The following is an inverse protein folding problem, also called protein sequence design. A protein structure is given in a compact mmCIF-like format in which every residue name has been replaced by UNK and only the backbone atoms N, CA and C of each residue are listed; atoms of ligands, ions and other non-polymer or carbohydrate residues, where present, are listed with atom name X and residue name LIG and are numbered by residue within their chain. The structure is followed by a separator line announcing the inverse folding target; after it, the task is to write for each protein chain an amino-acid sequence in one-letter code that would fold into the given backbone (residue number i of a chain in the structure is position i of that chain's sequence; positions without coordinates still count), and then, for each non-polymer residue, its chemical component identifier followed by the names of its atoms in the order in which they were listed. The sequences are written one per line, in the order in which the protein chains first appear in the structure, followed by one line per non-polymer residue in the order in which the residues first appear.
data_IF_038616060205
#
_entry.id   IF_038616060205
#
_cell.length_a   1.000
_cell.length_b   1.000
_cell.length_c   1.000
_cell.angle_alpha   90.00
_cell.angle_beta   90.00
_cell.angle_gamma   90.00
#
_symmetry.space_group_name_H-M   'P 1'
#
loop_
_entity.id
_entity.type
_entity.pdbx_description
1 polymer ?
#
# COMPACT_ATOMS: atom_id res chain seq x y z
N UNK A 1 5.89 9.60 -15.09
CA UNK A 1 6.68 8.77 -13.99
C UNK A 1 7.58 9.51 -12.70
N UNK A 2 7.02 9.38 -11.51
CA UNK A 2 7.78 9.82 -10.41
C UNK A 2 8.78 9.40 -10.48
N UNK A 3 10.15 9.87 -10.03
CA UNK A 3 10.65 8.87 -9.12
C UNK A 3 11.61 9.61 -8.25
N UNK A 4 11.79 8.36 -6.71
CA UNK A 4 11.40 9.15 -5.66
C UNK A 4 13.01 8.49 -5.26
N UNK A 5 13.64 8.84 -4.64
CA UNK A 5 15.30 8.70 -4.74
C UNK A 5 16.26 7.70 -3.30
N UNK A 6 14.54 7.15 -3.08
CA UNK A 6 14.77 6.08 -2.16
C UNK A 6 15.37 6.85 -0.19
N UNK A 7 15.38 7.99 -0.70
CA UNK A 7 15.32 8.67 0.50
C UNK A 7 14.37 8.59 1.43
N UNK A 8 14.37 8.81 2.89
CA UNK A 8 13.19 8.73 4.07
C UNK A 8 12.63 10.12 3.40
N UNK A 9 11.42 10.23 3.24
CA UNK A 9 10.67 11.08 2.60
C UNK A 9 10.44 11.67 1.43
N UNK A 10 10.27 11.03 0.48
CA UNK A 10 10.41 11.25 -1.18
C UNK A 10 8.97 10.68 -1.29
N UNK A 11 8.31 11.37 -1.46
CA UNK A 11 6.35 10.99 -2.01
C UNK A 11 6.02 12.21 -2.74
N UNK A 12 4.91 11.29 -3.15
CA UNK A 12 3.84 12.65 -3.97
C UNK A 12 2.74 12.89 -3.07
N UNK A 13 2.02 13.75 -2.97
CA UNK A 13 0.78 14.09 -2.09
C UNK A 13 0.17 14.92 -3.02
N UNK A 14 -1.16 13.88 -3.33
CA UNK A 14 -2.34 13.93 -4.02
C UNK A 14 -3.25 14.89 -3.06
N UNK A 15 -3.11 15.02 -1.55
CA UNK A 15 -4.09 15.47 -0.98
C UNK A 15 -3.51 15.73 0.64
N UNK A 16 -3.88 16.92 1.04
CA UNK A 16 -3.13 17.29 2.61
C UNK A 16 -3.97 16.76 3.43
N UNK A 17 -3.22 15.36 4.44
CA UNK A 17 -3.49 15.00 5.45
C UNK A 17 -5.03 14.61 5.51
N UNK A 18 -6.26 14.58 4.60
CA UNK A 18 -7.26 13.87 4.78
C UNK A 18 -6.82 13.21 3.17
N UNK A 19 -7.27 11.05 3.18
CA UNK A 19 -7.66 10.41 2.09
C UNK A 19 -8.67 10.58 1.23
N UNK A 20 -8.69 12.35 1.71
CA UNK A 20 -9.80 12.71 0.61
C UNK A 20 -9.88 12.66 -1.03
N UNK A 21 -10.62 12.49 -1.61
CA UNK A 21 -10.69 12.34 -3.40
C UNK A 21 -10.21 10.50 -3.15
N UNK A 22 -9.52 10.30 -2.34
CA UNK A 22 -9.14 8.08 -2.49
C UNK A 22 -10.12 7.64 -2.15
N UNK A 23 -10.88 6.18 -2.51
CA UNK A 23 -11.10 5.54 -2.36
C UNK A 23 -11.46 5.12 -0.52
N UNK A 24 -12.69 4.99 -0.21
CA UNK A 24 -12.82 4.13 1.05
C UNK A 24 -13.64 3.05 1.45
N UNK A 25 -14.32 2.87 0.35
CA UNK A 25 -15.35 1.15 0.38
C UNK A 25 -14.97 0.55 -0.94
N UNK A 26 -15.06 1.00 -1.58
CA UNK A 26 -14.43 -0.07 -2.76
C UNK A 26 -13.14 0.59 -3.52
N UNK A 27 -11.79 -0.17 -3.27
CA UNK A 27 -10.81 0.00 -3.97
C UNK A 27 -10.06 -0.29 -5.29
N UNK A 28 -9.83 0.08 -6.29
CA UNK A 28 -9.19 -0.33 -7.46
C UNK A 28 -8.00 0.64 -7.58
N UNK A 29 -6.55 -0.06 -7.32
CA UNK A 29 -5.30 0.82 -7.33
C UNK A 29 -4.51 -0.12 -8.35
N UNK A 30 -4.00 0.34 -8.99
CA UNK A 30 -2.62 -0.09 -10.13
C UNK A 30 -1.60 0.88 -10.18
N UNK A 31 -0.20 0.43 -10.12
CA UNK A 31 1.03 0.78 -10.27
C UNK A 31 2.28 0.03 -11.12
N UNK A 32 2.27 0.95 -11.86
CA UNK A 32 3.95 0.38 -12.78
C UNK A 32 4.79 0.72 -11.16
N UNK A 33 6.00 0.15 -10.62
CA UNK A 33 6.79 -0.16 -10.06
C UNK A 33 8.12 -0.83 -9.95
N UNK A 34 9.17 -0.32 -9.92
CA UNK A 34 11.10 -0.41 -10.12
C UNK A 34 11.12 -0.77 -8.90
N UNK A 35 11.32 -0.89 -7.81
CA UNK A 35 11.96 -1.32 -6.61
C UNK A 35 13.30 -1.28 -7.03
N UNK A 36 14.15 -0.60 -6.75
CA UNK A 36 15.46 -0.19 -6.01
C UNK A 36 16.16 -1.06 -5.30
N UNK A 37 15.33 -1.11 -3.50
CA UNK A 37 15.99 -1.35 -2.64
C UNK A 37 14.94 -1.60 -1.98
N UNK A 38 14.93 -3.14 -1.63
CA UNK A 38 13.80 -3.97 -1.16
C UNK A 38 13.97 -3.67 0.63
N UNK A 39 12.34 -3.27 0.69
CA UNK A 39 12.20 -2.71 1.89
C UNK A 39 11.01 -3.31 2.87
N UNK A 40 10.66 -3.26 3.81
CA UNK A 40 9.48 -4.02 4.36
C UNK A 40 8.53 -2.70 4.60
N UNK A 41 6.95 -3.23 4.28
CA UNK A 41 5.81 -2.34 4.75
C UNK A 41 6.28 -1.31 4.08
N UNK A 42 6.67 -1.06 2.72
CA UNK A 42 6.95 0.26 2.38
C UNK A 42 5.83 0.63 1.41
N UNK A 43 4.97 1.51 1.37
CA UNK A 43 3.74 1.99 0.67
C UNK A 43 4.03 2.99 -1.21
N UNK A 44 3.80 2.50 -1.58
CA UNK A 44 3.71 2.74 -3.17
C UNK A 44 2.33 4.35 -3.45
N UNK A 45 1.44 3.48 -3.01
CA UNK A 45 0.52 3.86 -3.12
C UNK A 45 -0.79 4.47 -2.19
N UNK A 46 -0.97 4.67 -1.18
CA UNK A 46 -1.86 4.65 -0.60
C UNK A 46 -2.27 5.91 0.38
N UNK A 47 -3.51 6.10 1.26
CA UNK A 47 -3.23 6.81 2.30
C UNK A 47 -3.98 5.77 3.87
N UNK A 48 -3.04 6.54 4.82
CA UNK A 48 -3.10 5.79 6.10
C UNK A 48 -2.78 7.06 7.07
N UNK A 49 -4.02 7.62 7.73
CA UNK A 49 -4.40 8.40 8.54
C UNK A 49 -3.63 8.00 9.93
N UNK A 50 -3.04 8.58 10.96
CA UNK A 50 -3.06 8.11 12.51
C UNK A 50 -4.39 8.31 13.21
N UNK A 51 -4.52 7.33 13.63
CA UNK A 51 -5.65 6.68 14.58
C UNK A 51 -5.39 7.22 16.00
N UNK A 52 -5.13 8.24 16.93
CA UNK A 52 -4.50 8.09 18.03
C UNK A 52 -5.79 7.52 19.20
N UNK A 53 -7.13 7.28 18.78
CA UNK A 53 -8.22 6.74 19.81
C UNK A 53 -7.67 5.15 20.08
N UNK A 54 -7.15 4.50 18.51
CA UNK A 54 -7.08 2.91 18.85
C UNK A 54 -5.55 2.62 18.30
N UNK A 55 -4.55 3.50 18.45
CA UNK A 55 -3.23 3.54 18.40
C UNK A 55 -2.53 2.80 17.39
N UNK A 56 -3.64 3.35 16.50
CA UNK A 56 -2.50 3.24 15.13
C UNK A 56 -3.29 3.71 13.67
N UNK A 57 -2.62 3.55 12.79
CA UNK A 57 -3.04 3.78 10.97
C UNK A 57 -4.33 3.48 10.81
N UNK A 58 -5.18 3.96 10.48
CA UNK A 58 -6.16 3.82 9.58
C UNK A 58 -6.26 4.22 7.96
N UNK A 59 -6.80 3.09 7.29
CA UNK A 59 -6.94 3.15 5.79
C UNK A 59 -6.39 2.06 4.68
N UNK A 60 -5.58 2.17 3.74
CA UNK A 60 -4.82 1.42 2.61
C UNK A 60 -3.53 1.84 2.29
N UNK A 61 -2.85 0.99 1.57
CA UNK A 61 -1.33 1.11 0.68
C UNK A 61 -1.26 -0.30 0.09
N UNK A 62 -0.95 -0.21 -1.41
CA UNK A 62 -0.56 -1.09 -1.98
C UNK A 62 1.42 -0.99 -2.33
N UNK A 63 1.88 -1.61 -1.87
CA UNK A 63 3.09 -1.60 -1.55
C UNK A 63 4.03 -2.92 -0.78
N UNK A 64 4.66 -3.19 -0.36
CA UNK A 64 5.52 -4.09 -0.15
C UNK A 64 5.12 -4.60 1.07
N UNK A 65 5.41 -5.85 1.22
CA UNK A 65 4.96 -7.31 2.89
C UNK A 65 5.79 -6.68 3.33
N UNK A 66 5.41 -6.88 4.98
CA UNK A 66 5.86 -7.05 6.21
C UNK A 66 6.95 -7.88 7.05
N UNK A 67 6.95 -9.30 5.66
CA UNK A 67 7.19 -10.59 6.47
C UNK A 67 8.23 -10.51 5.18
N UNK A 68 8.07 -10.38 3.79
CA UNK A 68 8.89 -10.92 2.86
C UNK A 68 9.25 -9.98 1.50
N UNK A 69 9.86 -10.45 0.47
CA UNK A 69 10.11 -9.49 -0.73
C UNK A 69 9.43 -9.61 -1.47
N UNK A 70 7.62 -9.71 -1.21
CA UNK A 70 6.53 -9.70 -1.43
C UNK A 70 5.52 -8.64 -2.48
N UNK A 71 4.67 -7.80 -2.76
CA UNK A 71 3.84 -7.24 -3.06
C UNK A 71 2.82 -7.57 -2.06
N UNK A 72 2.36 -6.13 -1.50
CA UNK A 72 1.31 -6.45 -0.58
C UNK A 72 -0.22 -5.54 -0.72
N UNK A 73 -1.24 -5.27 -0.27
CA UNK A 73 -1.86 -4.93 -0.29
C UNK A 73 -2.47 -5.10 1.21
N UNK A 74 -2.94 -3.72 1.86
CA UNK A 74 -3.14 -3.86 2.97
C UNK A 74 -4.68 -3.22 3.36
N UNK A 75 -5.04 -2.61 4.21
CA UNK A 75 -6.49 -2.03 4.62
C UNK A 75 -6.24 -1.95 5.89
N UNK A 76 -6.68 -0.96 6.95
CA UNK A 76 -7.06 -1.24 8.12
C UNK A 76 -8.43 -0.19 8.43
N UNK A 77 -9.66 -0.55 8.94
CA UNK A 77 -10.66 0.26 9.32
C UNK A 77 -10.60 0.88 10.78
N UNK A 78 -11.99 1.69 10.89
CA UNK A 78 -11.61 2.16 12.43
C UNK A 78 -12.02 1.13 13.25
N UNK A 79 -12.01 -0.19 12.77
CA UNK A 79 -12.32 -1.14 14.04
C UNK A 79 -11.83 -1.34 14.88
N UNK A 80 -11.84 -2.31 16.14
CA UNK A 80 -10.39 -2.82 16.93
C UNK A 80 -9.53 -3.80 16.44
N UNK A 81 -9.85 -4.05 14.87
CA UNK A 81 -9.16 -5.54 14.25
C UNK A 81 -7.61 -4.44 14.00
N UNK A 82 -6.85 -5.81 13.95
CA UNK A 82 -5.77 -5.82 13.16
C UNK A 82 -5.93 -5.38 12.07
N UNK A 83 -4.39 -4.96 11.56
CA UNK A 83 -4.62 -4.30 9.09
C UNK A 83 -4.85 -5.68 9.24
N UNK A 84 -5.87 -6.15 7.94
CA UNK A 84 -5.73 -7.00 6.99
C UNK A 84 -4.92 -6.60 5.27
N UNK A 85 -4.11 -7.79 5.73
CA UNK A 85 -2.78 -7.58 4.39
C UNK A 85 -3.47 -8.85 3.77
N UNK A 86 -3.60 -8.86 2.53
CA UNK A 86 -3.25 -9.21 1.31
C UNK A 86 -1.99 -9.47 0.74
N UNK A 87 -0.67 -10.59 0.76
CA UNK A 87 0.72 -10.61 0.19
C UNK A 87 0.26 -11.48 -0.67
N UNK A 88 1.22 -11.24 -1.93
CA UNK A 88 1.47 -11.71 -3.48
C UNK A 88 1.94 -12.97 -2.84
N UNK A 89 1.46 -14.57 -2.88
CA UNK A 89 2.38 -15.64 -2.70
C UNK A 89 2.99 -16.24 -4.13
N UNK A 90 2.68 -15.76 -4.98
CA UNK A 90 3.32 -16.16 -6.35
C UNK A 90 4.56 -15.45 -6.83
N UNK A 91 4.53 -14.13 -6.82
CA UNK A 91 5.62 -13.20 -7.19
C UNK A 91 6.43 -12.86 -5.89
N UNK A 92 7.76 -13.05 -5.62
CA UNK A 92 8.53 -12.51 -5.08
C UNK A 92 9.46 -11.41 -6.50
N UNK A 93 9.66 -9.97 -6.01
CA UNK A 93 9.84 -8.99 -7.07
C UNK A 93 11.36 -9.42 -6.65
N UNK A 94 12.00 -8.74 -7.90
CA UNK A 94 13.49 -8.82 -7.97
C UNK A 94 13.44 -6.74 -7.88
N UNK A 95 14.75 -6.77 -7.77
CA UNK A 95 15.35 -5.48 -7.40
C UNK A 95 15.41 -4.83 -9.07
N UNK A 96 15.58 -3.61 -9.77
CA UNK A 96 15.50 -2.74 -10.94
C UNK A 96 14.65 -3.69 -11.42
N UNK A 97 13.98 -4.31 -11.11
CA UNK A 97 13.05 -4.85 -12.13
C UNK A 97 11.20 -4.17 -12.44
N UNK A 98 10.55 -3.96 -13.49
CA UNK A 98 9.84 -3.52 -13.67
C UNK A 98 8.46 -4.45 -13.39
N UNK A 99 7.25 -4.02 -12.24
CA UNK A 99 6.43 -4.52 -12.02
C UNK A 99 4.80 -3.67 -12.67
N UNK A 100 3.64 -4.62 -12.68
CA UNK A 100 2.38 -3.58 -12.72
C UNK A 100 1.87 -4.44 -11.79
N UNK A 101 1.53 -3.53 -10.49
CA UNK A 101 0.71 -4.08 -9.41
C UNK A 101 -0.64 -3.42 -9.73
N UNK A 102 -1.51 -4.72 -9.05
CA UNK A 102 -3.19 -4.37 -9.07
C UNK A 102 -3.90 -4.63 -7.75
N UNK A 103 -4.03 -3.45 -6.73
CA UNK A 103 -4.98 -3.95 -5.42
C UNK A 103 -6.01 -3.74 -5.99
N UNK A 104 -6.80 -4.32 -5.72
CA UNK A 104 -8.81 -4.45 -5.93
C UNK A 104 -9.27 -4.77 -4.14
N UNK A 105 -9.83 -4.04 -3.94
CA UNK A 105 -11.19 -4.38 -2.55
C UNK A 105 -12.43 -4.06 -2.99
N UNK A 106 -13.65 -5.06 -3.01
CA UNK A 106 -15.71 -4.62 -3.01
C UNK A 106 -15.88 -4.87 -2.21
N UNK A 107 -15.25 -4.21 -0.80
CA UNK A 107 -16.02 -4.35 0.56
C UNK A 107 -16.16 -5.50 0.83
N UNK A 108 -15.75 -6.73 0.13
CA UNK A 108 -15.80 -8.12 1.17
C UNK A 108 -14.54 -8.88 0.98
N UNK A 109 -13.89 -8.69 -0.39
CA UNK A 109 -13.00 -9.40 -0.73
C UNK A 109 -11.75 -8.98 -1.08
N UNK A 110 -10.34 -8.65 -1.00
CA UNK A 110 -9.33 -8.32 -1.52
C UNK A 110 -8.74 -9.20 -2.67
N UNK A 111 -8.23 -8.72 -3.93
CA UNK A 111 -7.48 -9.55 -4.78
C UNK A 111 -6.09 -8.74 -4.86
N UNK A 112 -5.09 -8.97 -5.26
CA UNK A 112 -3.63 -8.61 -5.84
C UNK A 112 -3.25 -9.47 -6.86
N UNK A 113 -2.31 -8.80 -8.05
CA UNK A 113 -2.29 -9.31 -9.16
C UNK A 113 -1.01 -8.11 -9.39
#
# INVERSE_FOLDING_TARGET
MANFAGGSGDYALVATGSCEGLPVKQISVSVWVKVDEARQSAGFVGCFRNDPLNGGGLGWYLGTSTTSTSFAFVLRGSGSGAAEQLTDTQTTYTEGVWYHVVGTYDGARMILA
#
